data_IF_836965410634
#
_entry.id   IF_836965410634
#
_cell.length_a   1.000
_cell.length_b   1.000
_cell.length_c   1.000
_cell.angle_alpha   90.00
_cell.angle_beta   90.00
_cell.angle_gamma   90.00
#
_symmetry.space_group_name_H-M   'P 1'
#
loop_
_entity.id
_entity.type
_entity.pdbx_description
1 polymer ?
#
# COMPACT_ATOMS: atom_id res chain seq x y z
N UNK A 1 -34.47 14.86 -49.24
CA UNK A 1 -33.83 13.75 -48.69
C UNK A 1 -35.21 12.69 -48.79
N UNK A 2 -35.11 11.67 -49.56
CA UNK A 2 -35.97 10.75 -49.93
C UNK A 2 -36.28 9.54 -48.63
N UNK A 3 -38.16 9.80 -48.14
CA UNK A 3 -38.65 8.53 -47.33
C UNK A 3 -38.10 7.29 -47.53
N UNK A 4 -37.86 6.61 -48.87
CA UNK A 4 -37.74 5.43 -49.06
C UNK A 4 -36.25 5.12 -48.52
N UNK A 5 -35.01 6.30 -48.47
CA UNK A 5 -33.53 5.83 -47.62
C UNK A 5 -33.33 5.75 -46.52
N UNK A 6 -34.65 7.00 -45.97
CA UNK A 6 -34.90 6.98 -44.30
C UNK A 6 -35.54 5.50 -44.03
N UNK A 7 -36.42 5.03 -44.32
CA UNK A 7 -37.20 3.78 -44.36
C UNK A 7 -35.83 2.49 -44.32
N UNK A 8 -35.54 2.50 -45.56
CA UNK A 8 -34.20 1.18 -45.53
C UNK A 8 -33.24 1.57 -44.07
N UNK A 9 -32.42 2.85 -44.14
CA UNK A 9 -31.62 3.19 -43.08
C UNK A 9 -32.23 2.18 -41.73
N UNK A 10 -33.72 2.73 -41.68
CA UNK A 10 -34.27 2.27 -40.03
C UNK A 10 -34.56 0.85 -40.26
N UNK A 11 -34.47 0.13 -41.27
CA UNK A 11 -34.64 -1.64 -41.29
C UNK A 11 -33.43 -2.24 -41.07
N UNK A 12 -32.16 -1.17 -41.81
CA UNK A 12 -30.91 -1.37 -41.42
C UNK A 12 -30.54 -1.24 -40.28
N UNK A 13 -31.09 -0.51 -39.49
CA UNK A 13 -30.47 -0.27 -37.97
C UNK A 13 -31.54 -1.34 -37.50
N UNK A 14 -32.60 -1.64 -37.56
CA UNK A 14 -33.23 -2.29 -36.21
C UNK A 14 -32.96 -3.60 -36.86
N UNK A 15 -32.36 -4.54 -38.23
CA UNK A 15 -31.78 -5.14 -38.36
C UNK A 15 -30.47 -5.70 -37.56
N UNK A 16 -29.63 -4.70 -37.20
CA UNK A 16 -28.08 -4.44 -36.84
C UNK A 16 -28.79 -4.09 -35.11
N UNK A 17 -29.97 -4.25 -34.92
CA UNK A 17 -30.02 -3.94 -33.35
C UNK A 17 -30.75 -4.99 -33.12
N UNK A 18 -31.08 -6.26 -33.51
CA UNK A 18 -32.02 -7.47 -33.50
C UNK A 18 -31.54 -8.26 -33.16
N UNK A 19 -30.05 -8.08 -32.84
CA UNK A 19 -29.27 -9.51 -32.04
C UNK A 19 -29.43 -9.37 -30.31
N UNK A 20 -30.11 -10.06 -30.18
CA UNK A 20 -30.02 -10.25 -28.34
C UNK A 20 -28.98 -10.67 -28.26
N UNK A 21 -27.96 -9.78 -27.90
CA UNK A 21 -26.64 -11.29 -27.54
C UNK A 21 -27.08 -11.99 -26.65
N UNK A 22 -27.48 -13.36 -27.15
CA UNK A 22 -27.50 -14.12 -25.73
C UNK A 22 -26.15 -14.09 -24.78
N UNK A 23 -26.44 -13.78 -23.50
CA UNK A 23 -25.48 -13.58 -22.63
C UNK A 23 -24.70 -14.67 -22.74
N UNK A 24 -22.99 -14.49 -23.32
CA UNK A 24 -21.70 -16.10 -23.67
C UNK A 24 -21.69 -15.92 -22.48
N UNK A 25 -21.98 -17.71 -22.23
CA UNK A 25 -21.64 -18.18 -21.06
C UNK A 25 -19.53 -18.04 -21.28
N UNK A 26 -19.11 -17.58 -19.91
CA UNK A 26 -17.85 -17.35 -20.14
C UNK A 26 -17.27 -17.23 -18.69
N UNK A 27 -16.09 -17.60 -18.48
CA UNK A 27 -15.31 -18.12 -17.08
C UNK A 27 -14.40 -17.04 -17.02
N UNK A 28 -14.57 -16.41 -15.39
CA UNK A 28 -13.86 -15.40 -14.67
C UNK A 28 -12.39 -16.25 -14.48
N UNK A 29 -11.22 -16.16 -15.33
CA UNK A 29 -10.16 -16.54 -15.16
C UNK A 29 -9.08 -15.68 -14.95
N UNK A 30 -8.12 -15.55 -13.59
CA UNK A 30 -6.89 -14.53 -13.35
C UNK A 30 -6.15 -14.37 -14.58
N UNK A 31 -5.57 -13.29 -14.87
CA UNK A 31 -4.83 -13.30 -15.86
C UNK A 31 -3.60 -14.59 -15.79
N UNK A 32 -2.77 -14.86 -14.42
CA UNK A 32 -2.42 -15.77 -14.34
C UNK A 32 -2.47 -16.01 -13.10
N UNK A 33 -1.63 -17.90 -12.87
CA UNK A 33 -1.83 -18.92 -11.77
C UNK A 33 -0.61 -19.03 -11.32
N UNK A 34 -0.94 -18.88 -9.77
CA UNK A 34 0.26 -19.30 -8.84
C UNK A 34 0.43 -20.94 -8.52
N UNK A 35 1.35 -21.28 -8.52
CA UNK A 35 1.76 -22.42 -8.31
C UNK A 35 1.37 -23.21 -6.74
N UNK A 36 0.84 -24.04 -6.68
CA UNK A 36 0.12 -24.89 -5.27
C UNK A 36 -0.81 -24.00 -4.71
N UNK A 37 -1.32 -22.79 -5.40
CA UNK A 37 -2.66 -22.07 -5.22
C UNK A 37 -4.00 -22.91 -5.26
N UNK A 38 -4.99 -22.80 -4.66
CA UNK A 38 -6.42 -22.95 -4.97
C UNK A 38 -7.04 -21.27 -5.07
N UNK A 39 -7.52 -21.37 -6.80
CA UNK A 39 -8.04 -20.34 -6.89
C UNK A 39 -9.32 -20.60 -7.60
N UNK A 40 -10.65 -19.97 -6.75
CA UNK A 40 -11.61 -20.06 -7.10
C UNK A 40 -11.99 -19.87 -8.18
N UNK A 41 -12.46 -20.52 -9.49
CA UNK A 41 -13.23 -19.89 -10.62
C UNK A 41 -15.02 -19.78 -10.92
N UNK A 42 -15.07 -18.66 -11.33
CA UNK A 42 -16.57 -18.36 -11.28
C UNK A 42 -16.86 -18.31 -12.33
N UNK A 43 -18.55 -18.74 -13.05
CA UNK A 43 -18.88 -18.77 -14.20
C UNK A 43 -20.02 -17.88 -14.37
N UNK A 44 -19.99 -17.36 -15.47
CA UNK A 44 -20.56 -16.29 -15.85
C UNK A 44 -21.92 -16.24 -16.77
N UNK A 45 -23.49 -16.31 -16.41
CA UNK A 45 -24.22 -16.98 -17.49
C UNK A 45 -24.01 -18.19 -17.64
N UNK A 46 -24.56 -19.50 -16.69
CA UNK A 46 -24.20 -20.76 -17.42
C UNK A 46 -25.37 -21.13 -18.05
N UNK A 47 -26.48 -20.94 -18.29
CA UNK A 47 -27.31 -21.40 -18.92
C UNK A 47 -27.83 -22.91 -18.17
N UNK A 48 -29.35 -23.68 -18.97
CA UNK A 48 -29.37 -24.44 -18.08
C UNK A 48 -28.99 -26.05 -18.41
N UNK A 49 -27.91 -25.73 -19.52
CA UNK A 49 -27.04 -27.40 -19.76
C UNK A 49 -26.01 -27.61 -18.49
N UNK A 50 -25.74 -28.78 -18.26
CA UNK A 50 -24.27 -29.19 -18.01
C UNK A 50 -23.21 -28.69 -18.67
N UNK A 51 -22.51 -27.86 -17.25
CA UNK A 51 -20.79 -27.39 -18.03
C UNK A 51 -19.91 -28.48 -17.48
N UNK A 52 -18.81 -28.67 -18.21
CA UNK A 52 -17.72 -29.64 -17.44
C UNK A 52 -16.17 -29.07 -17.93
N UNK A 53 -15.77 -28.39 -16.65
CA UNK A 53 -14.55 -27.90 -16.67
C UNK A 53 -13.29 -28.79 -17.02
N UNK A 54 -12.37 -28.21 -17.74
CA UNK A 54 -11.16 -29.50 -18.19
C UNK A 54 -9.66 -28.04 -17.82
N UNK A 55 -8.97 -29.25 -17.17
CA UNK A 55 -7.35 -28.55 -17.22
C UNK A 55 -7.21 -29.65 -17.75
N UNK A 56 -5.85 -29.08 -18.71
CA UNK A 56 -5.01 -29.95 -19.03
C UNK A 56 -5.45 -30.87 -19.92
N UNK A 57 -6.44 -31.75 -20.54
CA UNK A 57 -6.97 -32.66 -20.41
C UNK A 57 -7.96 -33.35 -19.56
N UNK A 58 -7.96 -33.16 -18.45
CA UNK A 58 -8.36 -33.81 -17.39
C UNK A 58 -9.79 -33.16 -16.66
N UNK A 59 -11.00 -33.93 -16.51
CA UNK A 59 -11.91 -32.70 -16.34
C UNK A 59 -12.33 -32.58 -14.58
N UNK A 60 -11.92 -31.48 -14.48
CA UNK A 60 -12.15 -31.34 -12.76
C UNK A 60 -13.40 -30.70 -12.21
N UNK A 61 -14.52 -30.23 -13.15
CA UNK A 61 -16.15 -30.60 -12.87
C UNK A 61 -16.73 -30.55 -14.03
N UNK A 62 -17.85 -31.32 -13.92
CA UNK A 62 -18.97 -31.65 -14.15
C UNK A 62 -20.32 -31.77 -13.73
N UNK A 63 -21.42 -30.82 -13.92
CA UNK A 63 -22.65 -30.67 -13.06
C UNK A 63 -23.24 -29.08 -14.11
N UNK A 64 -24.36 -29.04 -13.58
CA UNK A 64 -25.33 -27.85 -13.74
C UNK A 64 -25.09 -26.69 -12.82
N UNK A 65 -24.91 -25.89 -12.99
CA UNK A 65 -24.63 -24.26 -11.51
C UNK A 65 -25.32 -23.19 -12.12
N UNK A 66 -25.46 -22.28 -11.30
CA UNK A 66 -26.35 -21.22 -11.56
C UNK A 66 -25.49 -20.36 -11.61
N UNK A 67 -25.58 -19.06 -12.30
CA UNK A 67 -24.56 -17.91 -12.38
C UNK A 67 -24.34 -17.28 -11.08
N UNK A 68 -23.19 -16.95 -11.39
CA UNK A 68 -21.91 -16.66 -9.66
C UNK A 68 -21.51 -17.56 -9.13
N UNK A 69 -22.07 -19.13 -9.33
CA UNK A 69 -21.42 -20.47 -8.61
C UNK A 69 -19.80 -20.65 -9.03
N UNK A 70 -19.20 -21.09 -7.78
CA UNK A 70 -18.25 -21.25 -7.72
C UNK A 70 -18.03 -22.73 -8.50
N UNK A 71 -17.72 -22.91 -9.71
CA UNK A 71 -17.47 -24.48 -10.63
C UNK A 71 -16.06 -25.12 -9.44
N UNK A 72 -14.85 -24.50 -9.89
CA UNK A 72 -14.12 -25.77 -8.46
C UNK A 72 -12.92 -24.87 -8.16
N UNK A 73 -12.07 -25.26 -7.31
CA UNK A 73 -11.02 -24.33 -6.81
C UNK A 73 -9.58 -24.84 -7.63
N UNK A 74 -9.25 -24.43 -8.42
CA UNK A 74 -8.20 -24.91 -9.43
C UNK A 74 -6.84 -24.92 -8.64
N UNK A 75 -6.17 -25.88 -8.56
CA UNK A 75 -4.46 -25.62 -8.08
C UNK A 75 -3.91 -26.22 -9.21
N UNK A 76 -2.92 -25.78 -9.61
CA UNK A 76 -2.03 -25.89 -10.71
C UNK A 76 -0.57 -26.00 -10.51
N UNK A 77 -0.27 -27.16 -10.80
CA UNK A 77 1.17 -27.60 -9.85
C UNK A 77 2.65 -27.12 -10.79
N UNK A 78 2.28 -26.99 -11.92
CA UNK A 78 3.41 -27.76 -13.39
C UNK A 78 3.41 -26.09 -13.93
N UNK A 79 4.88 -25.58 -13.62
CA UNK A 79 5.03 -24.16 -14.13
C UNK A 79 5.08 -23.97 -15.94
N UNK A 80 4.62 -23.19 -16.47
CA UNK A 80 4.43 -22.75 -18.09
C UNK A 80 3.11 -22.37 -17.89
N UNK A 81 2.26 -23.16 -19.07
CA UNK A 81 0.84 -22.84 -19.72
C UNK A 81 0.00 -24.07 -18.85
N UNK A 82 -1.38 -23.74 -18.53
CA UNK A 82 -2.77 -24.62 -18.24
C UNK A 82 -3.27 -24.25 -19.65
N UNK A 83 -3.78 -25.24 -19.60
CA UNK A 83 -4.80 -25.19 -21.07
C UNK A 83 -6.07 -25.23 -20.26
N UNK A 84 -7.19 -24.77 -20.15
CA UNK A 84 -8.07 -24.62 -19.37
C UNK A 84 -9.37 -24.78 -20.51
N UNK A 85 -10.48 -25.36 -20.16
CA UNK A 85 -11.34 -25.49 -21.59
C UNK A 85 -13.03 -26.10 -20.32
N UNK A 86 -13.84 -24.72 -21.02
CA UNK A 86 -15.14 -25.01 -20.67
C UNK A 86 -16.03 -25.66 -21.69
N UNK A 87 -16.17 -27.11 -21.40
CA UNK A 87 -16.96 -27.34 -21.98
C UNK A 87 -18.58 -27.93 -22.00
N UNK A 88 -19.73 -27.56 -23.09
CA UNK A 88 -20.98 -27.95 -22.53
C UNK A 88 -21.31 -29.35 -23.71
N UNK A 89 -21.97 -29.98 -22.83
CA UNK A 89 -22.14 -31.12 -23.89
C UNK A 89 -21.09 -32.00 -24.44
N UNK A 90 -19.83 -32.00 -24.99
CA UNK A 90 -18.72 -32.65 -24.87
C UNK A 90 -18.39 -31.63 -25.81
N UNK A 91 -19.01 -30.82 -26.33
CA UNK A 91 -18.12 -29.50 -27.17
C UNK A 91 -17.89 -28.15 -26.31
N UNK A 92 -16.36 -27.81 -26.88
CA UNK A 92 -15.54 -26.94 -26.58
C UNK A 92 -16.03 -25.66 -26.66
N UNK A 93 -16.63 -25.03 -25.89
CA UNK A 93 -17.66 -23.52 -25.82
C UNK A 93 -16.08 -22.53 -25.66
N UNK A 94 -15.17 -22.77 -25.28
CA UNK A 94 -14.16 -21.61 -24.74
C UNK A 94 -13.01 -22.35 -24.07
N UNK A 95 -11.67 -22.22 -24.99
CA UNK A 95 -10.29 -22.42 -24.37
C UNK A 95 -9.59 -21.35 -24.16
N UNK A 96 -8.89 -21.49 -23.08
CA UNK A 96 -8.00 -20.27 -22.39
C UNK A 96 -6.50 -20.97 -21.98
N UNK A 97 -5.16 -20.45 -23.00
CA UNK A 97 -3.84 -20.67 -22.38
C UNK A 97 -3.49 -20.02 -21.52
N UNK A 98 -3.91 -20.17 -19.71
CA UNK A 98 -3.06 -19.17 -18.78
C UNK A 98 -2.02 -19.19 -18.55
N UNK A 99 -0.97 -18.24 -18.07
CA UNK A 99 0.71 -18.59 -17.51
C UNK A 99 0.29 -19.00 -15.61
N UNK A 100 1.15 -20.37 -15.82
CA UNK A 100 1.08 -20.68 -14.42
C UNK A 100 2.80 -20.49 -14.05
N UNK A 101 2.83 -19.40 -13.22
CA UNK A 101 4.10 -19.02 -12.38
C UNK A 101 4.06 -19.65 -10.87
N UNK A 102 5.43 -19.58 -10.11
CA UNK A 102 5.70 -20.28 -8.62
C UNK A 102 5.40 -19.02 -8.07
N UNK A 103 4.80 -19.49 -6.80
CA UNK A 103 4.16 -18.78 -6.12
C UNK A 103 4.99 -17.29 -5.18
N UNK A 104 6.17 -18.13 -5.34
CA UNK A 104 7.53 -17.26 -4.95
C UNK A 104 7.81 -15.88 -5.60
N UNK A 105 7.02 -15.74 -6.99
CA UNK A 105 7.95 -15.08 -7.93
C UNK A 105 6.79 -13.93 -7.69
N UNK A 106 5.59 -14.04 -6.68
CA UNK A 106 4.90 -12.68 -6.53
C UNK A 106 6.43 -11.45 -5.84
N UNK A 107 6.66 -11.86 -5.06
CA UNK A 107 7.90 -11.37 -3.72
C UNK A 107 8.82 -10.58 -4.87
N UNK A 108 9.43 -11.09 -6.76
CA UNK A 108 9.83 -9.96 -7.44
C UNK A 108 10.05 -8.64 -7.31
N UNK A 109 8.56 -8.30 -7.87
CA UNK A 109 8.44 -6.78 -8.18
C UNK A 109 8.98 -5.90 -6.53
N UNK A 110 8.46 -6.41 -5.26
CA UNK A 110 9.36 -5.13 -4.08
C UNK A 110 10.80 -5.70 -3.82
N UNK A 111 11.37 -7.07 -4.18
CA UNK A 111 12.45 -7.14 -3.65
C UNK A 111 13.25 -6.66 -5.25
N UNK A 112 13.23 -6.47 -6.08
CA UNK A 112 13.65 -5.72 -7.31
C UNK A 112 13.72 -4.46 -7.33
N UNK A 113 12.21 -3.85 -6.79
CA UNK A 113 12.00 -2.31 -6.77
C UNK A 113 13.01 -1.93 -5.44
N UNK A 114 12.78 -2.44 -4.43
CA UNK A 114 13.91 -2.31 -3.24
C UNK A 114 15.38 -2.08 -3.09
N UNK A 115 15.94 -2.98 -4.14
CA UNK A 115 17.23 -3.23 -4.15
C UNK A 115 17.69 -2.67 -5.47
N UNK A 116 16.80 -2.16 -6.44
CA UNK A 116 17.20 -1.22 -7.21
C UNK A 116 17.19 0.14 -6.60
N UNK A 117 16.19 0.63 -5.69
CA UNK A 117 16.17 2.03 -5.39
C UNK A 117 17.26 2.66 -4.56
N UNK A 118 18.12 1.13 -3.49
CA UNK A 118 19.30 1.35 -3.39
C UNK A 118 20.42 1.76 -3.89
N UNK A 119 20.28 0.72 -5.33
CA UNK A 119 21.94 0.83 -6.18
C UNK A 119 21.78 1.63 -6.88
N UNK A 120 20.54 2.54 -7.56
CA UNK A 120 20.53 3.72 -8.66
C UNK A 120 20.41 4.67 -7.37
N UNK A 121 19.98 4.77 -6.38
CA UNK A 121 19.85 5.83 -5.50
C UNK A 121 18.26 6.98 -5.56
N UNK A 122 17.75 6.25 -6.34
CA UNK A 122 16.40 6.79 -7.28
C UNK A 122 15.28 5.77 -7.23
N UNK A 123 14.56 6.00 -6.28
CA UNK A 123 13.22 5.84 -6.29
C UNK A 123 12.60 5.42 -7.41
N UNK A 124 12.01 6.67 -8.21
CA UNK A 124 11.47 6.38 -9.10
C UNK A 124 11.35 5.46 -10.29
N UNK A 125 12.88 5.33 -10.85
CA UNK A 125 12.96 4.33 -11.72
C UNK A 125 13.23 3.16 -10.96
N UNK A 126 12.97 3.00 -9.64
CA UNK A 126 13.39 1.81 -8.95
C UNK A 126 12.06 1.01 -8.88
N UNK A 127 10.76 1.92 -8.84
CA UNK A 127 9.62 1.73 -8.39
C UNK A 127 8.92 0.79 -9.94
N UNK A 128 9.40 1.51 -10.90
CA UNK A 128 8.91 1.74 -12.55
C UNK A 128 9.67 0.22 -13.14
N UNK A 129 11.14 0.27 -12.32
CA UNK A 129 11.24 -1.41 -13.09
C UNK A 129 10.71 -2.14 -11.79
N UNK A 130 10.25 -1.94 -10.80
CA UNK A 130 9.67 -3.17 -10.37
C UNK A 130 7.67 -3.37 -10.87
N UNK A 131 7.05 -2.13 -11.15
CA UNK A 131 5.98 -2.48 -12.26
C UNK A 131 6.36 -3.24 -13.18
N UNK A 132 7.45 -3.03 -14.01
CA UNK A 132 8.05 -3.84 -15.23
C UNK A 132 8.08 -5.22 -15.06
N UNK A 133 8.92 -5.57 -13.85
CA UNK A 133 8.56 -6.92 -13.26
C UNK A 133 7.56 -7.60 -13.04
N UNK A 134 6.16 -6.66 -12.12
CA UNK A 134 4.82 -7.72 -11.78
C UNK A 134 4.28 -7.34 -12.90
N UNK A 135 4.28 -7.05 -14.34
CA UNK A 135 3.55 -6.72 -15.69
C UNK A 135 4.50 -7.84 -15.97
N UNK A 136 5.77 -8.09 -15.93
CA UNK A 136 6.54 -9.58 -16.62
C UNK A 136 5.98 -10.93 -15.94
N UNK A 137 5.53 -11.08 -14.57
CA UNK A 137 4.93 -11.75 -13.77
C UNK A 137 3.50 -12.35 -14.38
N UNK A 138 2.85 -11.06 -14.46
CA UNK A 138 1.72 -11.77 -15.28
C UNK A 138 1.62 -11.82 -16.50
N UNK A 139 2.21 -11.33 -17.53
CA UNK A 139 2.71 -12.21 -18.81
C UNK A 139 3.69 -13.46 -18.72
N UNK A 140 3.72 -14.65 -17.15
CA UNK A 140 4.15 -15.52 -17.68
C UNK A 140 5.48 -15.62 -17.64
N UNK A 141 6.31 -14.48 -17.31
CA UNK A 141 7.63 -14.84 -17.14
C UNK A 141 8.62 -15.31 -17.95
N UNK A 142 8.31 -14.80 -19.27
CA UNK A 142 8.46 -15.84 -20.76
C UNK A 142 9.52 -14.38 -21.39
N UNK A 143 10.52 -14.71 -22.43
CA UNK A 143 11.07 -13.62 -23.28
C UNK A 143 10.35 -12.48 -23.54
N UNK A 144 9.27 -13.34 -24.40
CA UNK A 144 8.38 -12.24 -25.21
C UNK A 144 7.29 -11.02 -24.03
N UNK A 145 6.95 -12.33 -23.11
CA UNK A 145 6.17 -11.73 -22.17
C UNK A 145 6.81 -10.42 -20.99
N UNK A 146 8.09 -10.53 -20.73
CA UNK A 146 9.08 -9.16 -20.33
C UNK A 146 9.38 -8.52 -21.44
N UNK A 147 9.20 -8.49 -22.75
CA UNK A 147 8.87 -7.26 -24.06
C UNK A 147 7.90 -6.40 -23.81
N UNK A 148 6.98 -7.37 -23.93
CA UNK A 148 5.25 -6.91 -23.50
C UNK A 148 4.80 -6.00 -22.50
N UNK A 149 5.97 -6.79 -21.19
CA UNK A 149 5.86 -6.37 -19.66
C UNK A 149 5.88 -4.84 -19.72
N UNK A 150 7.28 -4.07 -20.51
CA UNK A 150 7.60 -2.58 -20.32
C UNK A 150 6.17 -2.16 -21.12
N UNK A 151 5.53 -2.48 -22.03
CA UNK A 151 4.25 -1.41 -22.91
C UNK A 151 2.95 -1.70 -21.96
N UNK A 152 2.88 -2.84 -21.25
CA UNK A 152 1.59 -3.17 -20.43
C UNK A 152 1.60 -2.05 -19.33
N UNK A 153 3.14 -2.27 -18.45
CA UNK A 153 3.55 -1.34 -17.58
C UNK A 153 3.09 0.22 -17.76
N UNK A 154 3.12 0.68 -19.21
CA UNK A 154 2.25 2.22 -19.46
C UNK A 154 1.13 1.99 -19.77
N UNK A 155 0.89 1.23 -20.62
CA UNK A 155 -0.65 1.28 -21.42
C UNK A 155 -1.35 0.74 -20.33
N UNK A 156 -1.39 -0.14 -19.60
CA UNK A 156 -2.40 -0.44 -18.71
C UNK A 156 -2.45 -0.17 -17.49
N UNK A 157 -0.87 -1.04 -16.82
CA UNK A 157 -1.32 -0.59 -15.50
C UNK A 157 -0.84 0.55 -14.68
N UNK A 158 0.05 1.78 -15.62
CA UNK A 158 -0.15 2.69 -14.90
C UNK A 158 -1.08 3.73 -15.70
N UNK A 159 -1.80 3.28 -16.69
CA UNK A 159 -2.98 4.25 -16.97
C UNK A 159 -3.85 3.98 -16.41
N UNK A 160 -4.13 2.60 -15.98
CA UNK A 160 -5.58 2.29 -15.21
C UNK A 160 -5.15 3.73 -13.67
N UNK A 161 -4.10 2.98 -13.15
CA UNK A 161 -4.20 3.55 -12.27
C UNK A 161 -4.29 4.89 -12.53
N UNK A 162 -3.73 5.73 -13.00
CA UNK A 162 -3.73 6.86 -13.22
C UNK A 162 -5.13 7.78 -13.36
N UNK A 163 -5.92 6.79 -14.44
CA UNK A 163 -7.43 6.82 -15.21
C UNK A 163 -8.45 6.64 -13.87
N UNK A 164 -7.80 5.70 -12.46
CA UNK A 164 -8.65 5.34 -11.88
C UNK A 164 -9.25 7.04 -11.02
N UNK A 165 -10.44 7.26 -10.58
CA UNK A 165 -11.06 8.68 -10.22
C UNK A 165 -10.06 8.54 -8.76
N UNK A 166 -10.20 6.92 -7.53
CA UNK A 166 -10.12 7.58 -6.54
C UNK A 166 -8.37 8.13 -6.13
N UNK A 167 -7.55 7.02 -6.90
CA UNK A 167 -5.86 7.35 -7.24
C UNK A 167 -5.82 9.00 -8.02
N UNK A 168 -6.97 9.30 -9.01
CA UNK A 168 -6.64 10.38 -9.45
C UNK A 168 -6.80 11.97 -7.85
N UNK A 169 -8.15 11.38 -7.55
CA UNK A 169 -8.67 12.53 -5.77
C UNK A 169 -7.51 12.00 -5.14
N UNK A 170 -6.72 10.88 -4.84
CA UNK A 170 -5.67 11.13 -3.88
C UNK A 170 -4.80 11.49 -4.58
N UNK A 171 -4.32 11.57 -5.96
CA UNK A 171 -2.87 12.90 -6.39
C UNK A 171 -3.37 14.17 -6.07
N UNK A 172 -4.30 14.64 -6.47
CA UNK A 172 -4.95 16.29 -6.37
C UNK A 172 -4.53 16.27 -4.59
N UNK A 173 -5.42 15.69 -4.14
CA UNK A 173 -5.34 15.88 -2.45
C UNK A 173 -4.01 15.87 -2.19
N UNK A 174 -3.10 14.99 -2.50
CA UNK A 174 -1.60 14.97 -2.13
C UNK A 174 -1.03 16.25 -2.58
N UNK A 175 -0.75 16.23 -4.05
CA UNK A 175 -0.99 17.61 -4.59
C UNK A 175 -0.79 19.05 -4.00
N UNK A 176 -1.95 18.96 -3.65
CA UNK A 176 -2.48 20.40 -2.33
C UNK A 176 -2.00 20.29 -1.33
N UNK A 177 -2.12 19.47 -0.30
CA UNK A 177 -1.63 19.43 0.67
C UNK A 177 0.20 19.90 0.46
N UNK A 178 0.76 19.13 -0.68
CA UNK A 178 2.32 19.59 -0.89
C UNK A 178 2.34 21.29 -1.01
N UNK A 179 1.70 21.67 -2.04
CA UNK A 179 1.45 22.92 -2.72
C UNK A 179 1.51 24.17 -1.10
N UNK A 180 0.51 23.98 -0.30
CA UNK A 180 0.24 24.32 0.88
C UNK A 180 1.83 24.30 1.74
N UNK A 181 1.93 23.39 1.99
CA UNK A 181 3.29 23.22 2.66
C UNK A 181 4.23 24.17 2.08
N UNK A 182 4.57 23.83 0.95
CA UNK A 182 5.20 24.19 0.20
C UNK A 182 5.25 26.42 0.44
N UNK A 183 4.20 26.72 -0.14
CA UNK A 183 3.81 28.28 0.33
C UNK A 183 4.38 28.42 2.07
N UNK A 184 3.11 27.83 3.00
CA UNK A 184 3.63 28.09 4.34
C UNK A 184 5.35 28.07 4.55
N UNK A 185 6.08 27.27 3.81
CA UNK A 185 7.46 26.77 4.31
C UNK A 185 8.53 28.20 3.69
N UNK A 186 7.80 28.54 2.51
CA UNK A 186 8.60 29.90 1.94
C UNK A 186 8.40 31.41 2.36
N UNK A 187 7.26 31.37 2.94
CA UNK A 187 6.76 32.42 3.68
C UNK A 187 7.35 32.72 4.91
N UNK A 188 7.90 31.31 4.86
CA UNK A 188 8.83 31.98 6.78
C UNK A 188 7.95 31.31 7.86
N UNK A 189 6.62 30.99 7.59
CA UNK A 189 6.00 30.56 9.00
C UNK A 189 6.61 29.38 9.74
N UNK A 190 7.53 28.71 9.45
CA UNK A 190 7.92 27.68 10.16
C UNK A 190 9.21 28.07 10.52
N UNK A 191 10.32 29.01 10.02
CA UNK A 191 11.04 29.86 10.67
C UNK A 191 10.97 30.47 11.70
N UNK A 192 9.84 30.85 11.62
CA UNK A 192 9.10 31.80 12.62
C UNK A 192 8.90 31.17 13.98
N UNK A 193 8.34 29.62 13.80
CA UNK A 193 8.20 29.09 15.04
C UNK A 193 9.42 28.38 15.56
N UNK A 194 10.37 28.04 14.69
CA UNK A 194 11.46 27.52 14.89
C UNK A 194 12.46 28.85 16.06
N UNK A 195 12.45 29.93 15.23
CA UNK A 195 13.00 30.96 15.70
C UNK A 195 12.72 31.15 17.42
N UNK A 196 11.23 31.04 17.49
CA UNK A 196 10.59 31.63 18.62
C UNK A 196 10.93 30.33 19.92
N UNK A 197 10.75 29.38 19.11
CA UNK A 197 11.19 27.97 20.36
C UNK A 197 12.42 27.52 20.84
N UNK A 198 13.92 28.26 19.63
CA UNK A 198 14.97 28.20 19.80
C UNK A 198 15.12 28.96 21.22
N UNK A 199 14.70 29.99 21.61
CA UNK A 199 14.54 31.16 22.69
C UNK A 199 14.48 30.17 24.14
N UNK A 200 13.77 29.45 24.05
CA UNK A 200 13.79 28.16 25.69
C UNK A 200 14.78 27.32 25.46
N UNK A 201 15.38 26.93 24.33
CA UNK A 201 16.47 25.82 24.42
C UNK A 201 17.88 26.33 25.29
N UNK A 202 18.15 26.51 26.03
CA UNK A 202 18.78 27.07 27.35
C UNK A 202 19.56 25.99 27.96
N UNK A 203 19.40 24.56 27.95
CA UNK A 203 20.04 23.52 28.20
C UNK A 203 20.61 21.90 27.55
N UNK A 204 20.85 21.17 27.36
CA UNK A 204 20.97 20.14 26.44
C UNK A 204 19.24 19.20 26.45
N UNK A 205 18.62 18.93 27.90
CA UNK A 205 17.53 18.52 27.40
C UNK A 205 16.21 18.93 27.27
N UNK A 206 16.39 20.82 27.49
CA UNK A 206 15.34 22.27 27.01
C UNK A 206 15.88 21.91 25.43
N UNK A 207 16.72 21.67 24.70
CA UNK A 207 16.91 21.75 23.52
C UNK A 207 16.50 20.50 22.69
N UNK A 208 16.55 19.35 23.50
CA UNK A 208 16.04 18.25 22.72
C UNK A 208 14.62 17.96 22.86
N UNK A 209 13.90 19.12 24.15
CA UNK A 209 12.44 18.65 24.12
C UNK A 209 12.22 20.16 22.81
N UNK A 210 12.68 20.86 23.05
CA UNK A 210 12.48 22.01 21.58
C UNK A 210 12.37 20.93 20.45
N UNK A 211 13.16 20.04 19.84
CA UNK A 211 13.33 19.32 18.96
C UNK A 211 12.55 18.32 18.87
N UNK A 212 11.92 17.83 19.76
CA UNK A 212 10.84 16.87 19.79
C UNK A 212 9.79 17.84 19.51
N UNK A 213 9.49 18.91 19.91
CA UNK A 213 8.54 19.58 20.38
C UNK A 213 8.24 20.23 18.74
N UNK A 214 9.06 20.62 17.98
CA UNK A 214 9.26 21.08 16.34
C UNK A 214 8.80 20.30 15.78
N UNK A 215 9.62 19.13 15.94
CA UNK A 215 9.09 17.61 14.94
C UNK A 215 7.46 17.11 14.79
N UNK A 216 6.86 17.84 16.27
CA UNK A 216 5.26 17.18 16.61
C UNK A 216 4.64 18.58 15.89
N UNK A 217 5.01 19.41 15.61
CA UNK A 217 3.99 21.00 15.51
C UNK A 217 4.12 20.52 14.14
N UNK A 218 5.41 20.39 13.31
CA UNK A 218 5.93 20.55 11.56
C UNK A 218 5.14 18.67 11.44
N UNK A 219 4.02 18.60 11.40
CA UNK A 219 3.72 16.95 11.32
C UNK A 219 3.01 16.91 9.81
N UNK A 220 2.32 17.63 9.38
CA UNK A 220 1.84 17.53 8.21
C UNK A 220 2.75 16.66 6.90
N UNK A 221 4.19 17.31 6.77
CA UNK A 221 4.89 16.31 5.87
C UNK A 221 6.45 15.76 6.61
N UNK A 222 7.01 14.80 6.18
CA UNK A 222 7.81 14.15 7.39
C UNK A 222 9.54 14.86 6.70
N UNK A 223 9.44 14.69 5.02
CA UNK A 223 10.41 15.65 4.40
C UNK A 223 10.67 17.01 4.50
N UNK A 224 9.22 18.05 4.93
CA UNK A 224 9.76 19.03 5.32
C UNK A 224 9.99 19.42 6.53
N UNK A 225 9.13 18.63 7.73
CA UNK A 225 9.83 18.05 9.10
C UNK A 225 11.49 17.97 9.22
N UNK A 226 11.73 17.00 8.78
CA UNK A 226 13.32 16.74 8.85
C UNK A 226 13.97 17.71 8.19
N UNK A 227 13.80 18.42 6.98
CA UNK A 227 14.75 19.50 6.06
C UNK A 227 14.75 20.47 7.41
N UNK A 228 13.01 20.83 7.81
CA UNK A 228 13.14 22.77 8.53
C UNK A 228 13.59 21.99 9.90
N UNK A 229 13.50 21.37 10.87
CA UNK A 229 13.58 20.92 12.19
C UNK A 229 15.10 20.93 12.20
N UNK A 230 15.69 19.84 11.27
CA UNK A 230 17.09 19.46 11.38
C UNK A 230 18.15 20.41 11.17
N UNK A 231 17.76 21.14 10.18
CA UNK A 231 19.08 22.53 9.63
C UNK A 231 18.31 23.58 10.73
N UNK A 232 17.78 23.92 11.22
CA UNK A 232 17.43 25.15 11.75
C UNK A 232 17.77 25.02 13.37
N UNK A 233 17.64 23.56 13.82
CA UNK A 233 17.71 23.03 15.24
C UNK A 233 19.21 22.97 15.06
N UNK A 234 19.77 22.81 14.00
CA UNK A 234 21.63 21.97 14.29
C UNK A 234 22.38 22.67 14.57
N UNK A 235 22.51 24.56 14.51
CA UNK A 235 23.11 25.17 15.20
C UNK A 235 23.22 25.23 16.86
N UNK A 236 22.06 25.38 17.15
CA UNK A 236 21.67 25.33 18.51
C UNK A 236 21.77 23.97 19.12
N UNK A 237 21.82 22.64 18.55
CA UNK A 237 22.50 21.14 19.06
C UNK A 237 23.79 20.96 18.99
N UNK A 238 24.56 21.78 18.52
CA UNK A 238 25.85 21.69 17.96
C UNK A 238 26.77 22.61 19.27
N UNK A 239 25.68 23.87 19.77
CA UNK A 239 26.08 24.46 21.17
C UNK A 239 25.74 23.96 22.13
N UNK A 240 24.92 22.96 22.40
CA UNK A 240 24.28 22.73 23.36
C UNK A 240 25.24 21.40 23.39
N UNK A 241 26.04 20.87 22.82
CA UNK A 241 26.71 19.89 22.94
C UNK A 241 25.70 18.36 22.48
N UNK A 242 24.92 18.71 21.63
CA UNK A 242 23.50 17.40 21.53
C UNK A 242 24.43 16.70 20.19
N UNK A 243 24.44 15.50 20.27
CA UNK A 243 25.46 14.59 19.08
C UNK A 243 24.36 14.36 18.16
N UNK A 244 25.01 14.65 16.86
CA UNK A 244 24.45 14.71 15.80
C UNK A 244 23.46 13.32 15.53
N UNK A 245 23.68 11.63 15.61
CA UNK A 245 23.14 11.05 15.65
C UNK A 245 21.67 10.78 16.54
N UNK A 246 22.01 11.35 17.98
CA UNK A 246 20.81 12.06 18.68
C UNK A 246 19.61 13.48 17.84
N UNK A 247 20.50 13.93 17.26
CA UNK A 247 19.55 15.45 16.57
C UNK A 247 18.38 14.48 15.31
N UNK A 248 19.56 13.68 14.44
CA UNK A 248 18.70 12.65 13.60
C UNK A 248 18.19 11.75 13.93
N UNK A 249 18.19 11.55 14.93
CA UNK A 249 16.76 10.35 15.60
C UNK A 249 15.83 10.89 16.05
N UNK A 250 15.87 12.21 16.85
CA UNK A 250 14.90 13.26 17.30
C UNK A 250 13.63 13.52 16.45
N UNK A 251 14.33 14.38 15.34
CA UNK A 251 14.00 14.39 14.18
C UNK A 251 13.26 13.55 13.38
N UNK A 252 13.74 12.45 12.96
CA UNK A 252 13.43 11.26 11.75
C UNK A 252 12.06 10.53 12.80
N UNK A 253 12.44 10.56 14.42
CA UNK A 253 11.03 9.88 15.10
C UNK A 253 9.70 11.03 15.13
N UNK A 254 10.16 11.80 14.89
CA UNK A 254 9.40 12.93 15.26
C UNK A 254 8.26 13.43 13.74
N UNK A 255 9.07 13.01 13.01
CA UNK A 255 8.44 13.07 11.26
C UNK A 255 7.52 11.88 10.58
N UNK A 256 8.59 10.83 10.58
CA UNK A 256 7.20 9.95 10.11
C UNK A 256 6.03 9.53 11.20
N UNK A 257 6.95 9.46 12.11
CA UNK A 257 5.62 8.41 13.24
C UNK A 257 4.71 9.62 13.35
N UNK A 258 4.70 10.67 13.35
CA UNK A 258 3.44 11.52 13.41
C UNK A 258 2.50 11.81 12.27
N UNK A 259 3.52 11.61 11.22
CA UNK A 259 2.93 12.04 10.01
C UNK A 259 1.60 10.79 9.50
N UNK A 260 2.24 9.52 9.79
CA UNK A 260 1.53 8.14 9.52
C UNK A 260 0.54 8.15 10.59
N UNK A 261 0.14 8.62 11.64
CA UNK A 261 -0.90 8.67 12.83
C UNK A 261 -1.42 10.30 12.78
N UNK A 262 -1.15 11.07 12.04
CA UNK A 262 -2.22 12.29 12.51
C UNK A 262 -2.94 12.32 11.38
N UNK A 263 -4.15 13.30 11.83
CA UNK A 263 -5.18 13.12 10.61
C UNK A 263 -5.73 13.95 9.12
N UNK A 264 -4.75 14.86 9.47
CA UNK A 264 -4.61 15.64 8.09
C UNK A 264 -2.86 16.13 7.69
N UNK A 265 -2.08 14.59 6.83
CA UNK A 265 -0.95 14.86 6.26
C UNK A 265 -0.71 14.43 4.89
N UNK A 266 0.70 14.67 4.38
CA UNK A 266 0.55 14.04 3.35
C UNK A 266 0.78 12.76 2.94
N UNK A 267 0.71 11.84 4.05
CA UNK A 267 0.74 10.34 3.99
C UNK A 267 -1.19 9.88 3.97
N UNK A 268 -1.69 10.81 4.08
CA UNK A 268 -3.50 9.95 4.81
C UNK A 268 -3.66 9.98 3.00
N UNK A 269 -3.51 10.55 2.12
CA UNK A 269 -3.54 9.82 0.77
C UNK A 269 -3.80 8.83 0.39
N UNK A 270 -2.03 8.37 0.52
CA UNK A 270 -1.64 6.88 0.43
C UNK A 270 -2.41 6.12 1.20
N UNK A 271 -2.39 6.18 2.73
CA UNK A 271 -2.79 4.99 3.64
C UNK A 271 -4.29 4.72 3.27
N UNK A 272 -5.39 6.07 2.55
CA UNK A 272 -7.02 5.87 2.28
C UNK A 272 -6.88 5.05 0.90
N UNK A 273 -6.13 5.33 0.08
CA UNK A 273 -5.97 4.68 -1.18
C UNK A 273 -5.68 2.82 -0.70
N UNK A 274 -5.14 2.92 -0.17
CA UNK A 274 -4.31 1.41 0.33
C UNK A 274 -5.50 0.69 0.73
N UNK A 275 -5.94 1.53 1.82
CA UNK A 275 -7.29 0.77 2.39
C UNK A 275 -8.70 0.54 1.81
N UNK A 276 -8.48 1.53 0.54
CA UNK A 276 -10.32 1.89 -0.41
C UNK A 276 -10.04 0.27 -1.24
N UNK A 277 -8.53 0.08 -1.60
CA UNK A 277 -7.94 -0.74 -2.30
C UNK A 277 -8.13 -2.26 -1.42
N UNK A 278 -8.06 -2.23 -0.43
CA UNK A 278 -7.82 -3.54 0.73
C UNK A 278 -9.75 -3.67 0.82
N UNK A 279 -10.31 -3.26 0.56
CA UNK A 279 -12.00 -3.19 1.13
C UNK A 279 -12.71 -3.63 0.34
N UNK A 280 -12.75 -3.14 -1.44
CA UNK A 280 -13.16 -2.79 -2.38
C UNK A 280 -14.14 -4.43 -2.73
N UNK A 281 -13.07 -5.51 -2.21
CA UNK A 281 -13.65 -6.86 -2.54
C UNK A 281 -14.04 -8.00 -1.42
N UNK A 282 -14.74 -6.77 -0.14
CA UNK A 282 -14.94 -7.52 1.11
C UNK A 282 -16.37 -7.29 1.30
N UNK A 283 -17.36 -8.51 1.18
CA UNK A 283 -18.71 -8.25 1.29
C UNK A 283 -18.68 -7.54 2.69
N UNK A 284 -20.07 -6.73 2.52
CA UNK A 284 -20.56 -6.46 3.99
C UNK A 284 -20.32 -5.40 4.88
N UNK A 285 -18.55 -4.63 4.07
CA UNK A 285 -18.19 -3.71 4.56
C UNK A 285 -18.58 -1.95 3.92
N UNK A 286 -19.26 -1.51 4.37
CA UNK A 286 -19.99 -0.73 3.80
C UNK A 286 -19.18 0.48 4.40
N UNK A 287 -18.37 0.62 4.74
CA UNK A 287 -17.43 1.88 5.60
C UNK A 287 -16.40 2.79 4.61
N UNK A 288 -16.97 3.93 4.90
CA UNK A 288 -15.71 4.48 3.91
C UNK A 288 -13.98 4.51 4.26
N UNK A 289 -13.01 4.18 3.39
CA UNK A 289 -11.74 4.24 3.46
C UNK A 289 -11.19 4.88 4.64
N UNK A 290 -11.63 6.56 4.08
CA UNK A 290 -11.12 7.57 5.39
C UNK A 290 -11.75 7.42 6.82
N UNK A 291 -12.91 6.65 7.26
CA UNK A 291 -13.45 6.31 8.52
C UNK A 291 -12.84 5.24 9.07
N UNK A 292 -12.43 4.15 7.97
CA UNK A 292 -11.60 3.30 8.00
C UNK A 292 -10.06 3.23 8.83
N UNK A 293 -9.92 4.53 8.24
CA UNK A 293 -8.18 4.91 8.38
C UNK A 293 -8.15 5.74 9.93
N UNK A 294 -8.90 6.49 10.44
CA UNK A 294 -10.00 6.94 11.67
C UNK A 294 -9.24 5.80 12.68
N UNK A 295 -10.61 4.57 12.55
CA UNK A 295 -10.64 3.18 13.38
C UNK A 295 -8.96 2.79 13.39
N UNK A 296 -8.51 3.05 12.11
CA UNK A 296 -6.98 1.81 11.85
C UNK A 296 -6.18 2.79 12.84
N UNK A 297 -6.28 4.09 13.34
CA UNK A 297 -4.53 5.00 14.21
C UNK A 297 -4.68 4.59 15.77
N UNK A 298 -5.43 3.82 16.50
CA UNK A 298 -5.09 3.23 17.57
C UNK A 298 -4.27 2.00 17.13
N UNK A 299 -4.15 1.59 16.09
CA UNK A 299 -3.43 0.08 15.87
C UNK A 299 -2.27 0.86 14.66
N UNK A 300 -2.02 1.75 14.90
CA UNK A 300 -0.36 1.90 14.67
C UNK A 300 0.50 2.29 16.00
N UNK A 301 1.05 1.17 16.39
CA UNK A 301 1.70 0.98 17.45
C UNK A 301 3.07 1.11 17.36
N UNK A 302 3.86 0.86 16.23
CA UNK A 302 5.09 1.52 15.83
C UNK A 302 5.29 3.32 16.09
N UNK A 303 4.34 3.87 15.34
CA UNK A 303 3.68 5.21 15.62
C UNK A 303 4.17 5.71 17.24
N UNK A 304 3.57 5.43 17.62
CA UNK A 304 2.85 5.63 19.08
C UNK A 304 4.28 5.48 20.08
N UNK A 305 4.54 4.30 19.80
CA UNK A 305 6.13 3.59 20.46
C UNK A 305 7.14 4.51 20.15
N UNK A 306 7.49 4.98 19.05
CA UNK A 306 8.22 6.13 18.74
C UNK A 306 8.41 7.13 19.65
N UNK A 307 7.02 7.75 19.78
CA UNK A 307 6.91 9.30 20.21
C UNK A 307 6.89 8.36 21.67
N UNK A 308 6.43 7.55 22.00
CA UNK A 308 7.23 7.42 23.65
C UNK A 308 8.44 7.19 24.35
N UNK A 309 9.25 6.60 23.15
CA UNK A 309 10.43 6.54 23.26
C UNK A 309 11.64 8.42 22.97
N UNK A 310 10.68 8.91 21.96
CA UNK A 310 11.41 10.30 21.95
C UNK A 310 11.62 10.79 23.33
N UNK A 311 9.87 11.26 23.84
CA UNK A 311 9.79 11.58 25.31
C UNK A 311 10.84 11.24 26.35
N UNK A 312 10.93 10.02 26.02
CA UNK A 312 11.58 9.18 27.70
C UNK A 312 13.00 9.56 27.28
N UNK A 313 14.10 9.38 26.15
CA UNK A 313 14.75 9.97 25.83
C UNK A 313 14.97 11.45 26.09
N UNK A 314 14.43 12.40 25.94
CA UNK A 314 14.40 13.70 25.97
C UNK A 314 14.34 13.63 28.08
N UNK A 315 13.02 13.26 28.81
CA UNK A 315 12.94 13.54 30.08
C UNK A 315 14.12 12.70 30.81
N UNK A 316 14.94 11.44 30.29
CA UNK A 316 15.62 10.67 31.58
C UNK A 316 17.18 11.08 30.78
N UNK A 317 17.37 12.16 29.73
CA UNK A 317 18.11 11.95 29.01
C UNK A 317 19.65 11.34 29.13
N UNK A 318 19.14 10.06 29.10
CA UNK A 318 20.33 8.73 28.51
C UNK A 318 20.20 8.34 27.01
N UNK A 319 21.28 8.15 26.68
CA UNK A 319 21.43 7.13 25.52
C UNK A 319 21.42 5.50 25.13
N UNK A 320 20.25 5.34 24.03
CA UNK A 320 20.30 4.29 23.53
C UNK A 320 19.59 4.22 22.34
N UNK A 321 19.63 3.22 21.83
CA UNK A 321 20.17 2.29 20.65
C UNK A 321 18.37 2.09 19.89
N UNK A 322 18.11 2.80 18.70
CA UNK A 322 16.38 2.96 18.55
C UNK A 322 15.89 1.37 18.24
N UNK A 323 16.91 0.35 17.95
CA UNK A 323 15.68 -1.04 17.44
C UNK A 323 14.84 -2.03 18.83
N UNK A 324 14.52 -1.31 19.38
CA UNK A 324 13.69 -2.02 20.57
C UNK A 324 12.51 -1.44 20.37
N UNK A 325 11.98 -0.18 19.56
CA UNK A 325 10.65 0.02 19.58
C UNK A 325 9.82 -1.08 18.51
N UNK A 326 10.75 -1.48 17.60
CA UNK A 326 9.74 -2.07 16.24
C UNK A 326 9.50 -3.72 16.98
N UNK A 327 10.21 -4.15 18.04
CA UNK A 327 10.47 -5.44 18.04
C UNK A 327 9.04 -5.53 19.48
N UNK A 328 9.20 -4.50 20.24
CA UNK A 328 7.66 -4.48 21.12
C UNK A 328 6.42 -4.13 20.52
N UNK A 329 6.72 -2.97 19.42
CA UNK A 329 5.48 -3.26 18.34
C UNK A 329 4.68 -4.58 17.92
N UNK A 330 5.54 -5.48 17.15
CA UNK A 330 5.40 -6.32 16.92
C UNK A 330 4.79 -7.79 18.04
N UNK A 331 6.03 -7.82 19.10
CA UNK A 331 5.67 -8.77 19.96
C UNK A 331 4.74 -8.79 20.75
N UNK A 332 4.56 -7.38 21.04
CA UNK A 332 3.72 -6.96 22.59
C UNK A 332 2.49 -6.46 22.12
N UNK A 333 2.30 -6.10 20.78
CA UNK A 333 1.15 -5.18 20.51
C UNK A 333 0.36 -5.88 19.67
N UNK A 334 0.73 -5.75 18.13
CA UNK A 334 0.37 -6.48 17.15
C UNK A 334 -0.12 -7.97 16.99
N UNK A 335 0.56 -8.68 17.19
CA UNK A 335 0.31 -10.14 17.76
C UNK A 335 -0.67 -10.56 18.38
N UNK A 336 -0.36 -9.67 19.81
CA UNK A 336 -1.63 -9.98 20.86
C UNK A 336 -2.77 -9.60 20.69
N UNK A 337 -3.02 -8.41 20.16
CA UNK A 337 -3.67 -7.80 19.79
C UNK A 337 -4.91 -8.58 18.60
N UNK A 338 -4.44 -9.04 17.85
CA UNK A 338 -4.54 -9.97 16.47
C UNK A 338 -4.96 -11.31 17.20
N UNK A 339 -5.06 -11.87 18.69
CA UNK A 339 -5.83 -12.67 18.98
C UNK A 339 -6.61 -12.61 19.83
N UNK A 340 -7.75 -10.98 19.87
CA UNK A 340 -8.60 -10.33 20.24
C UNK A 340 -8.28 -9.79 21.66
N UNK A 341 -6.77 -9.22 21.71
CA UNK A 341 -6.42 -8.72 23.32
C UNK A 341 -6.82 -7.09 22.86
N UNK A 342 -7.01 -6.14 24.01
CA UNK A 342 -7.52 -4.78 24.33
C UNK A 342 -6.42 -4.33 23.66
N UNK A 343 -6.38 -3.45 22.26
CA UNK A 343 -5.00 -2.64 21.75
C UNK A 343 -4.59 -1.81 22.85
N UNK A 344 -5.51 -0.97 23.85
CA UNK A 344 -5.08 0.27 24.85
C UNK A 344 -4.39 -0.31 25.79
N UNK A 345 -4.64 -2.23 26.25
CA UNK A 345 -3.50 -2.42 27.16
C UNK A 345 -2.43 -2.58 26.58
N UNK A 346 -2.35 -3.47 25.57
CA UNK A 346 -1.16 -3.89 24.91
C UNK A 346 -0.43 -2.71 24.37
N UNK A 347 -0.91 -1.18 24.07
CA UNK A 347 0.32 -0.18 24.10
C UNK A 347 0.37 0.25 25.13
N UNK A 348 -0.14 0.10 26.53
CA UNK A 348 0.38 1.01 27.71
C UNK A 348 1.35 -0.14 28.18
N UNK A 349 1.01 -1.64 27.64
CA UNK A 349 2.26 -2.70 28.36
C UNK A 349 3.81 -2.40 27.56
N UNK A 350 3.76 -2.36 26.52
CA UNK A 350 4.50 -2.08 25.60
C UNK A 350 5.32 -1.08 25.33
N UNK A 351 4.46 0.40 25.94
CA UNK A 351 5.49 1.44 26.38
C UNK A 351 5.93 1.62 28.01
N UNK A 352 5.07 0.46 28.81
CA UNK A 352 5.99 0.64 30.08
C UNK A 352 7.06 -0.59 30.40
N UNK A 353 7.04 -1.16 29.65
CA UNK A 353 8.09 -2.33 28.72
C UNK A 353 8.92 -1.82 28.30
N UNK A 354 9.18 -0.80 27.13
CA UNK A 354 9.82 0.32 26.20
C UNK A 354 10.34 1.18 27.22
N UNK A 355 9.87 1.85 28.41
CA UNK A 355 10.55 2.66 29.32
C UNK A 355 11.28 2.02 30.57
N UNK A 356 11.12 0.93 30.80
CA UNK A 356 11.43 0.08 31.96
C UNK A 356 13.30 -0.60 31.08
N UNK A 357 12.76 -1.05 29.79
CA UNK A 357 14.11 -1.69 29.27
C UNK A 357 15.43 -0.39 29.23
N UNK A 358 14.41 0.73 28.36
CA UNK A 358 15.11 2.47 28.22
C UNK A 358 16.33 2.40 29.42
N UNK A 359 15.03 2.51 30.31
CA UNK A 359 15.88 3.04 32.01
C UNK A 359 17.02 2.19 32.42
N UNK A 360 16.67 1.15 32.06
CA UNK A 360 17.81 -0.03 32.65
C UNK A 360 19.10 -0.51 31.58
N UNK A 361 18.99 -0.36 30.14
CA UNK A 361 20.15 -0.13 29.63
C UNK A 361 20.98 1.24 28.78
N UNK A 362 19.75 2.17 29.26
CA UNK A 362 20.62 3.48 28.63
C UNK A 362 21.53 3.40 29.64
N UNK A 363 23.06 4.21 29.04
CA UNK A 363 24.15 5.12 29.54
C UNK A 363 23.70 6.65 30.01
N UNK A 364 24.10 7.01 31.06
CA UNK A 364 24.40 8.41 31.49
C UNK A 364 24.98 8.83 30.43
N UNK A 365 24.51 10.33 30.06
CA UNK A 365 25.05 11.18 28.99
C UNK A 365 26.61 10.98 29.58
N UNK A 366 27.58 10.55 29.00
CA UNK A 366 29.16 11.30 29.27
C UNK A 366 29.28 12.79 29.24
N UNK A 367 28.72 13.78 30.14
CA UNK A 367 29.55 15.01 29.85
C UNK A 367 30.71 15.50 29.41
#
# INVERSE_FOLDING_TARGET
>A
MNKALFASLLVVICLAAGTLQAAETSLELPPVFLTDLAIPVTVTDPGDAALSLWVDGEPVFEGVTADGDVLAALSLSDFGRADIELRRQGQVLQQWQVPVIPAWACLLPPVLAITLAFVLRAVIPALFAGIVVGAWAVNGLTLQGGVQAVFDAMAVYLLDSLADPDHAAILIFTMTIGGMVGIVSRNGGMQGIVERSLQVATTPRRGQAVIAFLGLTIFFDDYSNTLIVGNATRPMSDHLKISREKLAYLVDSTAAPVAAVAVITTWVGFQVGLIAESIAGIEGLDQSAYAMFLKSIPYSFYPFLALVLVFTVVISGRDFGAMLTGTLALLVCTLPVGYGLPWWLMLAVAALVLVGIYLYLAEPVKA
#
